data_IF_640059171212
#
_entry.id   IF_640059171212
#
_cell.length_a   1.000
_cell.length_b   1.000
_cell.length_c   1.000
_cell.angle_alpha   90.00
_cell.angle_beta   90.00
_cell.angle_gamma   90.00
#
_symmetry.space_group_name_H-M   'P 1'
#
loop_
_entity.id
_entity.type
_entity.pdbx_description
1 polymer ?
#
# COMPACT_ATOMS: atom_id res chain seq x y z
N UNK A 1 6.61 -17.31 -18.53
CA UNK A 1 7.15 -17.62 -19.89
C UNK A 1 8.63 -16.79 -20.35
N UNK A 2 8.49 -15.40 -20.71
CA UNK A 2 9.16 -15.04 -21.03
C UNK A 2 11.25 -15.42 -20.81
N UNK A 3 11.20 -14.98 -19.13
CA UNK A 3 12.14 -15.70 -18.52
C UNK A 3 12.35 -17.24 -18.81
N UNK A 4 11.78 -17.80 -18.69
CA UNK A 4 11.51 -19.21 -18.76
C UNK A 4 12.01 -19.80 -19.91
N UNK A 5 11.85 -18.83 -21.16
CA UNK A 5 12.74 -19.00 -21.98
C UNK A 5 13.65 -18.59 -22.83
N UNK A 6 14.53 -17.93 -21.54
CA UNK A 6 16.08 -17.54 -21.72
C UNK A 6 15.74 -16.35 -22.36
N UNK A 7 15.00 -15.61 -22.72
CA UNK A 7 14.69 -14.45 -23.64
C UNK A 7 15.74 -13.20 -23.11
N UNK A 8 15.91 -13.27 -21.77
CA UNK A 8 16.97 -12.22 -21.50
C UNK A 8 17.59 -12.57 -20.84
N UNK A 9 18.41 -14.00 -20.45
CA UNK A 9 19.18 -15.00 -20.29
C UNK A 9 19.30 -15.02 -18.71
N UNK A 10 20.36 -14.91 -17.86
CA UNK A 10 20.18 -14.78 -15.92
C UNK A 10 19.45 -13.52 -15.46
N UNK A 11 19.10 -13.75 -15.02
CA UNK A 11 19.18 -12.42 -14.03
C UNK A 11 19.85 -11.68 -13.49
N UNK A 12 20.52 -11.25 -13.27
CA UNK A 12 21.09 -10.32 -12.71
C UNK A 12 20.34 -9.06 -11.63
N UNK A 13 19.32 -8.61 -12.04
CA UNK A 13 18.83 -7.91 -10.86
C UNK A 13 17.07 -7.60 -11.47
N UNK A 14 16.57 -7.87 -10.47
CA UNK A 14 14.88 -7.73 -10.30
C UNK A 14 14.98 -6.57 -9.61
N UNK A 15 13.57 -5.19 -9.23
CA UNK A 15 13.27 -4.78 -8.94
C UNK A 15 11.81 -4.49 -9.01
N UNK A 16 10.77 -4.51 -7.31
CA UNK A 16 9.48 -4.25 -7.77
C UNK A 16 9.37 -2.91 -7.18
N UNK A 17 7.90 -2.33 -7.19
CA UNK A 17 7.19 -1.18 -6.68
C UNK A 17 6.03 -1.23 -6.20
N UNK A 18 5.74 -1.10 -5.23
CA UNK A 18 4.20 -1.05 -4.63
C UNK A 18 3.82 0.55 -4.54
N UNK A 19 3.38 1.13 -4.95
CA UNK A 19 2.82 2.80 -4.70
C UNK A 19 1.19 2.59 -4.54
N UNK A 20 1.02 2.46 -2.85
CA UNK A 20 -0.39 2.10 -1.93
C UNK A 20 -1.03 3.61 -2.34
N UNK A 21 -1.86 3.77 -3.31
CA UNK A 21 -3.07 5.25 -3.59
C UNK A 21 -3.21 5.68 -1.90
N UNK A 22 -3.33 7.46 -1.71
CA UNK A 22 -3.61 7.89 -0.46
C UNK A 22 -4.98 7.41 0.41
N UNK A 23 -5.86 7.09 -0.72
CA UNK A 23 -7.53 6.64 -0.01
C UNK A 23 -7.59 5.22 0.48
N UNK A 24 -6.61 4.17 -0.58
CA UNK A 24 -6.27 2.62 0.14
C UNK A 24 -5.33 2.44 1.60
N UNK A 25 -4.63 3.55 1.81
CA UNK A 25 -4.00 3.61 2.97
C UNK A 25 -4.34 3.86 3.56
N UNK A 26 -5.14 5.17 3.45
CA UNK A 26 -5.73 5.46 4.96
C UNK A 26 -6.68 5.05 5.34
N UNK A 27 -7.56 4.01 4.07
CA UNK A 27 -9.02 2.82 4.78
C UNK A 27 -8.45 2.01 5.77
N UNK A 28 -7.29 0.93 4.48
CA UNK A 28 -7.08 -0.23 5.28
C UNK A 28 -5.65 -0.27 6.26
N UNK A 29 -4.74 0.61 5.85
CA UNK A 29 -3.55 0.85 6.95
C UNK A 29 -3.27 1.59 7.74
N UNK A 30 -4.62 2.55 8.17
CA UNK A 30 -4.09 3.56 9.07
C UNK A 30 -5.31 4.08 10.08
N UNK A 31 -6.90 3.66 9.26
CA UNK A 31 -7.90 3.29 9.98
C UNK A 31 -7.88 2.28 10.27
N UNK A 32 -8.44 1.23 8.97
CA UNK A 32 -9.04 -0.10 8.96
C UNK A 32 -8.36 -0.86 9.92
N UNK A 33 -8.88 -2.20 9.43
CA UNK A 33 -8.12 -3.74 10.07
C UNK A 33 -6.63 -4.01 9.84
N UNK A 34 -6.02 -3.55 8.94
CA UNK A 34 -4.20 -3.40 8.77
C UNK A 34 -3.50 -2.20 9.78
N UNK A 35 -4.48 -1.38 10.46
CA UNK A 35 -3.50 -0.48 11.05
C UNK A 35 -2.44 -0.57 12.10
N UNK A 36 -2.84 -2.07 13.18
CA UNK A 36 -2.14 -2.10 14.26
C UNK A 36 -1.52 -3.41 13.91
N UNK A 37 -0.66 -3.52 14.14
CA UNK A 37 0.12 -4.77 13.69
C UNK A 37 -0.08 -5.44 15.12
N UNK A 38 -0.14 -5.14 16.28
CA UNK A 38 -0.22 -5.67 17.53
C UNK A 38 -1.30 -6.32 17.36
N UNK A 39 -2.60 -5.54 16.95
CA UNK A 39 -3.79 -6.15 16.96
C UNK A 39 -3.96 -6.88 15.55
N UNK A 40 -3.37 -7.00 14.61
CA UNK A 40 -3.76 -8.24 13.48
C UNK A 40 -3.08 -8.70 12.99
N UNK A 41 -1.93 -8.59 14.10
CA UNK A 41 -0.58 -9.82 14.12
C UNK A 41 -0.27 -10.18 12.66
N UNK A 42 -0.10 -8.62 11.34
CA UNK A 42 0.40 -8.66 10.83
C UNK A 42 1.81 -7.33 10.31
N UNK A 43 2.93 -7.49 9.39
CA UNK A 43 2.97 -6.12 8.96
C UNK A 43 2.16 -5.54 7.65
N UNK A 44 2.89 -4.61 7.45
CA UNK A 44 2.67 -3.59 6.32
C UNK A 44 2.80 -4.48 5.08
N UNK A 45 4.10 -4.72 4.90
CA UNK A 45 4.86 -5.54 4.18
C UNK A 45 4.19 -7.05 3.87
N UNK A 46 3.78 -8.26 4.78
CA UNK A 46 2.88 -8.66 4.64
C UNK A 46 1.66 -8.98 4.45
N UNK A 47 0.68 -7.68 4.94
CA UNK A 47 -0.37 -7.80 4.41
C UNK A 47 -0.56 -6.99 2.68
N UNK A 48 0.17 -6.34 2.79
CA UNK A 48 0.03 -5.82 1.34
C UNK A 48 0.91 -6.03 0.24
N UNK A 49 2.16 -6.35 0.22
CA UNK A 49 3.31 -6.54 0.01
C UNK A 49 3.50 -8.26 -0.50
N UNK A 50 2.69 -8.90 0.10
CA UNK A 50 3.24 -10.46 0.11
C UNK A 50 3.00 -11.11 -1.79
N UNK A 51 2.33 -10.50 -2.18
CA UNK A 51 2.11 -10.77 -3.77
C UNK A 51 3.48 -10.01 -4.36
N UNK A 52 3.85 -9.22 -4.28
CA UNK A 52 5.40 -8.57 -4.53
C UNK A 52 6.68 -9.47 -4.75
N UNK A 53 6.69 -10.02 -3.30
CA UNK A 53 7.53 -10.51 -2.44
C UNK A 53 7.56 -12.14 -3.14
N UNK A 54 6.32 -12.54 -3.50
CA UNK A 54 5.92 -13.91 -3.86
C UNK A 54 6.10 -14.07 -5.93
N UNK A 55 6.22 -12.97 -6.23
CA UNK A 55 6.44 -13.20 -7.25
C UNK A 55 8.00 -12.70 -7.70
N UNK A 56 8.45 -11.99 -7.01
CA UNK A 56 10.20 -12.05 -7.10
C UNK A 56 10.80 -13.79 -7.11
N UNK A 57 10.63 -13.96 -5.87
CA UNK A 57 10.67 -15.35 -5.31
C UNK A 57 10.42 -16.43 -6.61
N UNK A 58 9.35 -15.96 -7.28
CA UNK A 58 8.83 -16.97 -7.92
C UNK A 58 9.82 -17.00 -9.53
N UNK A 59 9.93 -15.51 -9.83
CA UNK A 59 10.84 -15.24 -11.25
C UNK A 59 12.53 -15.30 -10.82
N UNK A 60 12.55 -16.02 -9.66
CA UNK A 60 13.57 -16.14 -9.23
C UNK A 60 14.52 -17.77 -8.64
N UNK A 61 13.35 -18.51 -8.72
CA UNK A 61 12.99 -19.65 -8.21
C UNK A 61 14.05 -20.69 -9.02
N UNK A 62 14.82 -20.22 -9.72
CA UNK A 62 16.50 -21.06 -10.05
C UNK A 62 17.54 -20.79 -9.06
N UNK A 63 17.52 -19.98 -7.80
CA UNK A 63 18.19 -19.76 -6.95
C UNK A 63 17.41 -19.59 -5.36
N UNK A 64 18.17 -19.17 -4.45
CA UNK A 64 17.72 -18.94 -3.41
C UNK A 64 18.28 -17.81 -2.52
N UNK A 65 17.06 -17.11 -2.06
CA UNK A 65 17.68 -16.16 -1.12
C UNK A 65 19.02 -16.45 -0.01
N UNK A 66 19.96 -15.28 0.26
CA UNK A 66 20.97 -16.22 1.36
C UNK A 66 20.97 -14.67 2.60
N UNK A 67 20.21 -13.49 1.82
CA UNK A 67 20.28 -12.59 2.67
C UNK A 67 19.00 -11.49 2.49
N UNK A 68 18.99 -10.90 3.52
CA UNK A 68 17.60 -9.83 3.71
C UNK A 68 17.90 -8.71 4.08
N UNK A 69 17.85 -7.09 3.70
CA UNK A 69 17.82 -6.37 4.88
C UNK A 69 17.19 -5.40 4.24
N UNK A 70 16.65 -5.03 5.49
CA UNK A 70 14.63 -3.91 5.17
C UNK A 70 14.78 -2.49 6.19
N UNK A 71 14.51 -1.54 5.75
CA UNK A 71 14.27 -0.46 6.32
C UNK A 71 12.90 0.43 6.18
N UNK A 72 12.28 0.67 6.93
CA UNK A 72 10.66 1.38 6.94
C UNK A 72 10.35 2.08 7.79
N UNK A 73 9.56 3.17 7.74
CA UNK A 73 9.25 3.60 9.39
C UNK A 73 7.57 4.30 8.92
N UNK A 74 7.34 4.72 10.07
CA UNK A 74 5.69 5.58 10.12
C UNK A 74 6.30 7.00 10.28
N UNK A 75 6.44 7.55 8.71
CA UNK A 75 6.83 8.67 8.44
C UNK A 75 5.84 10.10 8.55
N UNK A 76 4.56 9.70 7.88
CA UNK A 76 3.40 10.77 7.09
C UNK A 76 2.69 10.71 8.49
N UNK A 77 1.84 9.50 8.57
CA UNK A 77 0.57 9.49 9.40
C UNK A 77 0.71 9.71 10.89
N UNK A 78 1.46 10.99 11.36
CA UNK A 78 1.98 10.68 13.04
C UNK A 78 1.29 12.06 13.25
N UNK A 79 0.86 12.53 15.00
CA UNK A 79 0.37 13.11 15.36
C UNK A 79 0.82 14.76 15.15
N UNK A 80 2.20 14.77 14.91
CA UNK A 80 3.28 15.73 14.49
C UNK A 80 2.37 16.67 13.40
N UNK A 81 2.08 15.83 12.31
CA UNK A 81 2.05 16.18 10.87
C UNK A 81 0.60 16.61 10.66
N UNK A 82 -0.30 16.44 12.07
CA UNK A 82 -1.64 16.78 11.85
C UNK A 82 -1.85 18.90 11.54
N UNK A 83 -2.76 19.04 11.01
CA UNK A 83 -2.75 20.42 10.75
C UNK A 83 -2.88 21.04 11.85
N UNK A 84 -3.06 22.29 11.97
CA UNK A 84 -3.19 22.92 13.28
C UNK A 84 -4.54 23.17 13.72
N UNK A 85 -5.16 22.67 14.89
CA UNK A 85 -6.34 22.68 15.34
C UNK A 85 -7.04 21.51 14.57
N UNK A 86 -6.36 20.56 14.10
CA UNK A 86 -6.82 19.31 13.95
C UNK A 86 -8.07 18.68 14.87
N UNK A 87 -9.23 18.39 14.80
CA UNK A 87 -10.03 17.82 15.52
C UNK A 87 -9.75 15.66 15.80
N UNK A 88 -10.52 15.31 16.68
CA UNK A 88 -10.31 13.77 17.12
C UNK A 88 -10.58 13.40 15.89
N UNK A 89 -12.11 13.45 15.82
CA UNK A 89 -13.11 13.09 14.65
C UNK A 89 -13.78 13.76 13.51
N UNK A 90 -13.35 13.50 12.44
CA UNK A 90 -12.87 14.29 10.92
C UNK A 90 -14.36 14.94 10.88
N UNK A 91 -15.62 14.46 11.25
CA UNK A 91 -16.63 15.27 10.78
C UNK A 91 -17.97 15.53 11.95
N UNK A 92 -17.11 15.38 13.01
CA UNK A 92 -17.60 15.95 14.39
C UNK A 92 -16.78 16.91 14.58
N UNK A 93 -15.62 17.35 14.66
CA UNK A 93 -14.67 18.57 15.77
C UNK A 93 -13.49 19.02 14.91
N UNK A 94 -13.32 18.38 13.48
CA UNK A 94 -12.45 19.07 12.24
C UNK A 94 -12.49 20.02 12.14
N UNK A 95 -12.01 21.67 12.10
CA UNK A 95 -11.97 22.48 11.09
C UNK A 95 -11.82 22.10 9.59
N UNK A 96 -11.03 21.34 9.73
CA UNK A 96 -10.53 21.15 7.98
C UNK A 96 -10.79 19.83 7.00
N UNK A 97 -12.26 19.57 7.70
CA UNK A 97 -12.98 18.46 6.96
C UNK A 97 -13.43 18.50 5.58
N UNK A 98 -13.75 19.80 5.11
CA UNK A 98 -13.68 20.24 3.59
C UNK A 98 -12.45 20.59 2.43
N UNK A 99 -11.06 20.94 3.41
CA UNK A 99 -10.17 21.35 3.26
C UNK A 99 -8.75 20.22 2.95
N UNK A 100 -9.06 19.09 4.50
CA UNK A 100 -8.43 17.76 3.96
C UNK A 100 -8.26 16.90 2.81
N UNK A 101 -7.09 16.56 2.33
CA UNK A 101 -7.17 15.57 1.42
C UNK A 101 -7.49 13.88 1.84
N UNK A 102 -6.81 13.63 3.29
CA UNK A 102 -7.38 12.42 3.95
C UNK A 102 -9.03 12.88 4.96
N UNK A 103 -9.26 13.44 4.79
CA UNK A 103 -11.10 14.02 4.91
C UNK A 103 -11.69 12.75 4.61
N UNK A 104 -12.50 11.92 6.05
CA UNK A 104 -13.51 11.37 6.03
C UNK A 104 -14.83 11.59 5.23
N UNK A 105 -14.96 13.07 5.27
CA UNK A 105 -15.96 13.20 4.69
C UNK A 105 -15.67 12.85 2.78
N UNK A 106 -14.29 13.48 2.73
CA UNK A 106 -14.03 13.53 1.47
C UNK A 106 -13.72 12.31 0.63
N UNK A 107 -13.15 11.50 1.35
CA UNK A 107 -12.67 10.17 1.33
C UNK A 107 -14.12 8.71 1.16
N UNK A 108 -14.88 9.01 1.87
CA UNK A 108 -16.14 8.03 2.21
C UNK A 108 -17.56 8.29 1.84
N UNK A 109 -17.73 10.11 1.74
CA UNK A 109 -19.16 10.92 1.27
C UNK A 109 -18.86 11.15 -0.13
N UNK A 110 -17.91 11.68 -0.30
CA UNK A 110 -18.08 12.85 -1.67
C UNK A 110 -17.22 11.72 -2.66
N UNK A 111 -16.50 10.91 -2.14
CA UNK A 111 -15.89 9.87 -3.47
C UNK A 111 -16.48 8.48 -2.77
N UNK A 112 -17.34 7.90 -3.35
CA UNK A 112 -17.95 6.56 -3.27
C UNK A 112 -16.87 5.48 -3.64
N UNK A 113 -16.11 5.86 -4.82
CA UNK A 113 -15.44 4.56 -5.23
C UNK A 113 -13.82 4.72 -4.77
N UNK A 114 -13.66 5.49 -3.52
CA UNK A 114 -12.26 5.82 -2.99
C UNK A 114 -11.86 4.60 -1.81
N UNK A 115 -11.86 3.40 -2.23
CA UNK A 115 -11.88 2.39 -0.94
C UNK A 115 -13.13 2.29 0.01
N UNK A 116 -13.83 3.34 0.07
CA UNK A 116 -15.20 3.69 0.93
C UNK A 116 -15.97 2.34 1.05
N UNK A 117 -16.02 1.46 0.42
CA UNK A 117 -16.94 0.08 0.70
C UNK A 117 -16.41 -0.64 1.83
N UNK A 118 -15.25 0.10 2.64
CA UNK A 118 -14.94 -0.88 3.72
C UNK A 118 -15.42 -0.48 4.88
N UNK A 119 -16.19 0.89 4.84
CA UNK A 119 -16.55 1.65 5.64
C UNK A 119 -18.30 1.01 6.22
N UNK A 120 -18.72 0.87 4.77
CA UNK A 120 -20.28 -0.43 5.00
C UNK A 120 -20.08 -1.09 5.63
N UNK A 121 -18.65 -2.17 5.69
CA UNK A 121 -18.85 -3.51 7.18
C UNK A 121 -18.97 -2.74 8.01
N UNK A 122 -18.73 -1.54 8.50
CA UNK A 122 -18.70 -0.66 10.27
C UNK A 122 -20.40 -0.65 10.57
N UNK A 123 -21.18 -1.20 9.57
CA UNK A 123 -22.77 -0.98 9.68
C UNK A 123 -23.32 -2.40 8.81
N UNK A 124 -22.54 -3.16 9.13
CA UNK A 124 -23.27 -4.75 8.61
C UNK A 124 -24.75 -5.33 9.78
N UNK A 125 -24.61 -4.40 10.87
CA UNK A 125 -25.30 -4.74 11.71
C UNK A 125 -26.69 -3.92 11.13
N UNK A 126 -26.95 -3.57 10.65
CA UNK A 126 -28.38 -2.69 10.03
C UNK A 126 -28.72 -3.34 8.77
N UNK A 127 -29.49 -3.36 8.78
CA UNK A 127 -30.72 -3.88 7.46
C UNK A 127 -30.64 -3.05 6.71
N UNK A 128 -29.99 -3.35 5.27
CA UNK A 128 -30.22 -1.90 4.49
C UNK A 128 -29.44 -0.42 4.63
N UNK A 129 -28.08 -0.58 5.26
CA UNK A 129 -27.73 1.11 5.88
C UNK A 129 -28.24 1.76 4.67
N UNK A 130 -28.00 3.33 5.12
CA UNK A 130 -28.03 4.19 4.50
C UNK A 130 -26.63 5.00 4.40
N UNK A 131 -26.93 5.97 3.31
CA UNK A 131 -25.88 7.32 3.14
C UNK A 131 -25.69 8.14 4.36
N UNK A 132 -26.86 8.00 5.10
CA UNK A 132 -27.21 8.97 6.36
C UNK A 132 -26.52 8.55 7.04
N UNK A 133 -26.60 6.73 7.57
CA UNK A 133 -26.22 5.58 8.60
C UNK A 133 -24.78 5.89 8.78
N UNK A 134 -24.06 6.22 7.10
CA UNK A 134 -23.35 6.16 7.18
C UNK A 134 -22.13 7.85 7.56
N UNK A 135 -23.19 8.60 7.32
CA UNK A 135 -22.80 10.29 8.10
C UNK A 135 -22.96 10.32 9.69
N UNK A 136 -24.05 9.63 9.75
CA UNK A 136 -24.35 9.63 11.43
C UNK A 136 -22.91 8.51 11.73
N UNK A 137 -22.31 7.26 11.65
CA UNK A 137 -21.20 6.80 11.95
C UNK A 137 -20.50 7.26 11.60
N UNK A 138 -19.48 8.55 10.90
CA UNK A 138 -18.57 9.30 10.78
C UNK A 138 -18.06 10.71 11.82
N UNK A 139 -19.26 10.69 12.49
CA UNK A 139 -19.74 11.37 13.85
C UNK A 139 -19.33 10.86 15.00
N UNK A 140 -19.04 9.76 15.15
CA UNK A 140 -18.96 8.82 16.36
C UNK A 140 -17.61 8.28 16.48
N UNK A 141 -17.12 7.82 17.17
CA UNK A 141 -15.94 7.13 17.67
C UNK A 141 -15.49 6.04 17.35
N UNK A 142 -15.34 6.07 15.75
CA UNK A 142 -15.11 4.91 15.20
C UNK A 142 -13.92 5.10 14.10
N UNK A 143 -13.37 3.84 14.35
CA UNK A 143 -11.73 3.84 13.90
C UNK A 143 -11.67 4.81 12.40
N UNK A 144 -12.68 4.64 11.35
CA UNK A 144 -12.79 5.47 9.98
C UNK A 144 -13.37 6.31 10.29
N UNK A 145 -14.09 6.95 11.15
CA UNK A 145 -14.13 8.52 11.71
C UNK A 145 -13.02 9.33 12.34
N UNK A 146 -12.10 8.67 12.61
CA UNK A 146 -10.27 9.67 13.56
C UNK A 146 -9.71 10.24 12.19
N UNK A 147 -9.60 11.37 12.65
CA UNK A 147 -8.19 12.18 12.23
C UNK A 147 -7.21 11.01 11.70
N UNK A 148 -6.85 10.85 10.49
CA UNK A 148 -5.95 10.04 10.18
C UNK A 148 -4.21 10.33 11.18
N UNK A 149 -4.39 11.41 11.35
CA UNK A 149 -2.57 12.05 12.33
C UNK A 149 -2.94 11.23 13.85
N UNK A 150 -3.96 10.99 14.32
CA UNK A 150 -4.34 10.71 15.57
C UNK A 150 -4.74 9.36 15.78
N UNK A 151 -4.65 8.52 14.70
CA UNK A 151 -4.93 7.01 14.51
C UNK A 151 -4.03 6.53 15.49
N UNK A 152 -4.50 5.24 16.11
CA UNK A 152 -3.31 4.30 16.45
C UNK A 152 -2.64 3.17 15.99
N UNK A 153 -2.22 3.71 14.75
CA UNK A 153 -1.86 2.77 13.80
C UNK A 153 0.26 2.64 14.05
N UNK A 154 0.43 1.48 13.75
CA UNK A 154 1.95 1.18 13.99
C UNK A 154 2.71 0.78 12.95
N UNK A 155 1.82 0.52 12.16
CA UNK A 155 2.33 -0.25 10.62
C UNK A 155 3.34 0.88 9.85
N UNK A 156 4.76 0.51 8.98
CA UNK A 156 5.16 1.53 8.60
C UNK A 156 4.54 2.34 7.26
N UNK A 157 4.57 3.16 6.81
CA UNK A 157 3.83 3.85 5.71
C UNK A 157 4.92 3.97 4.30
N UNK A 158 6.15 3.73 4.61
CA UNK A 158 6.70 2.67 3.26
C UNK A 158 8.38 2.16 3.64
N UNK A 159 8.30 1.56 2.76
CA UNK A 159 9.45 0.34 3.58
C UNK A 159 10.25 -0.05 1.96
N UNK A 160 11.61 -0.17 1.99
CA UNK A 160 12.36 -0.73 0.98
C UNK A 160 12.82 -1.91 1.75
N UNK A 161 12.96 -2.88 0.37
CA UNK A 161 13.87 -4.65 0.71
C UNK A 161 14.77 -4.86 -0.05
N UNK A 162 15.93 -5.43 0.52
CA UNK A 162 16.93 -5.39 -0.53
C UNK A 162 16.79 -6.99 -0.15
N UNK A 163 17.18 -7.81 -1.08
CA UNK A 163 17.73 -9.26 -1.15
C UNK A 163 18.61 -9.58 -2.29
N UNK A 164 19.62 -10.20 -1.27
CA UNK A 164 20.87 -11.14 -2.41
C UNK A 164 20.70 -12.95 -1.96
N UNK A 165 20.66 -13.07 -3.81
CA UNK A 165 20.12 -14.60 -4.07
C UNK A 165 21.81 -15.22 -4.51
N UNK A 166 21.66 -16.65 -3.77
CA UNK A 166 22.73 -17.32 -3.80
C UNK A 166 24.04 -17.69 -5.70
N UNK A 167 22.82 -16.90 -6.36
CA UNK A 167 23.63 -16.56 -7.74
C UNK A 167 23.96 -15.52 -8.22
N UNK A 168 24.07 -14.72 -7.09
CA UNK A 168 24.87 -12.91 -7.10
C UNK A 168 23.95 -12.22 -7.53
N UNK A 169 22.35 -12.67 -8.15
CA UNK A 169 21.43 -11.98 -8.21
C UNK A 169 21.53 -10.98 -7.37
N UNK A 170 20.68 -9.49 -7.38
CA UNK A 170 20.42 -8.78 -6.53
C UNK A 170 18.69 -8.31 -6.68
N UNK A 171 17.82 -8.82 -5.45
CA UNK A 171 16.48 -8.02 -5.33
C UNK A 171 16.28 -6.69 -4.56
N UNK A 172 15.49 -6.04 -5.19
CA UNK A 172 14.81 -4.72 -4.00
C UNK A 172 12.75 -4.94 -4.77
N UNK A 173 12.72 -4.56 -3.37
CA UNK A 173 11.17 -3.64 -3.42
C UNK A 173 10.74 -2.57 -2.46
N UNK A 174 10.22 -1.66 -3.20
CA UNK A 174 10.28 -0.58 -2.95
C UNK A 174 8.47 -0.18 -2.43
N UNK A 175 7.78 -0.08 -0.92
CA UNK A 175 7.06 0.14 -1.11
C UNK A 175 6.15 1.31 -0.39
N UNK A 176 5.24 2.11 -0.92
CA UNK A 176 5.35 3.70 -0.85
C UNK A 176 3.90 3.60 -0.58
N UNK A 177 3.60 4.02 0.95
CA UNK A 177 2.06 4.80 0.64
C UNK A 177 1.92 5.95 0.86
N UNK A 178 0.07 6.37 0.38
CA UNK A 178 0.02 7.85 -0.09
C UNK A 178 -0.01 8.12 -1.07
N UNK A 179 0.81 7.45 -2.33
CA UNK A 179 1.07 8.06 -3.46
C UNK A 179 -0.67 8.08 -4.11
N UNK A 180 -0.63 9.42 -4.94
CA UNK A 180 -1.74 10.13 -5.43
C UNK A 180 -2.14 8.51 -6.61
N UNK A 181 -1.93 7.97 -7.11
CA UNK A 181 -2.15 6.76 -7.62
C UNK A 181 -1.59 5.47 -7.42
N UNK A 182 -2.53 4.42 -7.80
CA UNK A 182 -1.91 2.86 -7.47
C UNK A 182 -0.87 2.90 -8.33
N UNK A 183 0.56 2.08 -8.22
CA UNK A 183 1.44 1.86 -9.07
C UNK A 183 2.06 0.78 -8.61
N UNK A 184 2.07 -0.64 -9.54
CA UNK A 184 2.88 -1.98 -9.12
C UNK A 184 3.77 -2.13 -9.98
N UNK A 185 5.21 -1.37 -10.74
CA UNK A 185 5.85 -1.88 -11.19
C UNK A 185 7.22 -2.95 -11.52
N UNK A 186 7.29 -3.26 -11.75
CA UNK A 186 8.51 -4.20 -12.33
C UNK A 186 9.44 -3.78 -13.33
N UNK A 187 11.07 -4.23 -13.06
CA UNK A 187 11.89 -4.05 -14.01
C UNK A 187 12.95 -5.07 -13.34
N UNK A 188 13.27 -6.13 -14.80
CA UNK A 188 14.06 -7.21 -14.56
C UNK A 188 15.33 -7.33 -15.48
N UNK A 189 16.23 -7.31 -15.20
CA UNK A 189 17.86 -6.86 -16.08
C UNK A 189 18.48 -8.39 -16.19
N UNK A 190 18.31 -9.20 -17.40
CA UNK A 190 18.99 -10.28 -17.20
C UNK A 190 20.55 -10.16 -18.19
N UNK A 191 21.66 -11.04 -18.39
CA UNK A 191 22.28 -10.89 -19.10
C UNK A 191 21.87 -10.82 -20.68
N UNK A 192 21.35 -10.74 -21.02
CA UNK A 192 20.50 -11.05 -22.80
C UNK A 192 19.54 -9.45 -23.11
N UNK A 193 19.41 -9.08 -21.76
CA UNK A 193 17.87 -7.93 -22.17
C UNK A 193 17.04 -7.99 -20.77
N UNK A 194 16.11 -7.03 -20.78
CA UNK A 194 15.37 -6.16 -19.56
C UNK A 194 14.22 -6.68 -20.19
N UNK A 195 13.40 -6.97 -18.94
CA UNK A 195 11.89 -6.58 -18.94
C UNK A 195 11.07 -5.49 -17.78
N UNK A 196 10.42 -4.59 -18.80
CA UNK A 196 10.06 -3.51 -17.32
C UNK A 196 8.39 -3.50 -17.92
N UNK A 197 7.84 -3.58 -16.82
CA UNK A 197 6.39 -3.35 -17.17
C UNK A 197 5.25 -2.58 -16.03
N UNK A 198 4.13 -2.62 -15.99
CA UNK A 198 3.29 -1.68 -14.91
C UNK A 198 2.04 -2.30 -14.90
N UNK A 199 1.52 -2.89 -13.84
CA UNK A 199 0.76 -4.36 -13.96
C UNK A 199 -0.76 -3.18 -13.65
N UNK A 200 -1.13 -1.97 -13.44
CA UNK A 200 -2.58 -1.63 -13.56
C UNK A 200 -2.46 -1.16 -15.30
N UNK A 201 -1.69 -0.86 -16.24
CA UNK A 201 -1.66 -0.81 -17.44
C UNK A 201 -1.90 -2.03 -17.94
N UNK A 202 -1.14 -3.27 -17.29
CA UNK A 202 -1.48 -4.35 -17.86
C UNK A 202 -0.15 -4.09 -18.83
N UNK A 203 1.17 -3.76 -19.22
CA UNK A 203 1.82 -3.29 -20.69
C UNK A 203 3.21 -4.36 -19.83
N UNK A 204 3.91 -4.98 -20.51
CA UNK A 204 5.39 -5.38 -20.04
C UNK A 204 6.26 -4.99 -21.78
N UNK A 205 7.42 -4.08 -21.52
CA UNK A 205 8.10 -4.50 -22.64
C UNK A 205 9.47 -5.08 -22.05
N UNK A 206 10.12 -6.33 -23.49
CA UNK A 206 11.21 -6.73 -23.65
C UNK A 206 11.94 -5.98 -24.24
N UNK A 207 13.51 -5.59 -23.73
CA UNK A 207 14.21 -5.32 -24.91
C UNK A 207 15.18 -6.07 -24.61
N UNK A 208 16.46 -6.26 -25.58
CA UNK A 208 17.34 -7.31 -26.02
C UNK A 208 18.34 -6.07 -26.16
N UNK A 209 19.65 -7.15 -25.61
CA UNK A 209 20.80 -6.29 -26.33
C UNK A 209 20.98 -7.01 -27.74
N UNK A 210 21.42 -6.00 -28.19
CA UNK A 210 22.06 -6.52 -30.00
C UNK A 210 23.48 -6.08 -29.94
#
# INVERSE_FOLDING_TARGET
QRIANGEIGDIINIQTTEHVSYHHLSTSYVRGKWANSDKCHTTMLLAKCCHDMDMMMWMMSETTPTQISSFGSKYQFRPENAPEGAGTICMRDCPHVDTCVYSTKRLYIDHPDRWSFYVWDALEHLDNPTIEDKIALMKTDNPYARCIYKCDNNVVDHQSVLVNFKSGATGTHNMVGGSAEPRRNIHIVGTKGEIFGNFEESKFTVLKIN
#
